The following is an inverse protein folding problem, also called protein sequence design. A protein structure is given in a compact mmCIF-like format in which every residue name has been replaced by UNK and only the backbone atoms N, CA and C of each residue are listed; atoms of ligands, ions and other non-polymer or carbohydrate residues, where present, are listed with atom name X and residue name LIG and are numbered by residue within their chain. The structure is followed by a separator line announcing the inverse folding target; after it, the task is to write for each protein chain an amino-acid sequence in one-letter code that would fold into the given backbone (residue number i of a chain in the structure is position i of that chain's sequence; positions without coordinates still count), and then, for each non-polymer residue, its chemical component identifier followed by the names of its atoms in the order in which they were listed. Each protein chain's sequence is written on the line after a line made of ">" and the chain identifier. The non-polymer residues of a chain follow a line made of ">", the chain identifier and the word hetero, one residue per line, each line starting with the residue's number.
data_IF_058088805502
#
_entry.id   IF_058088805502
#
_cell.length_a   1.000
_cell.length_b   1.000
_cell.length_c   1.000
_cell.angle_alpha   90.00
_cell.angle_beta   90.00
_cell.angle_gamma   90.00
#
_symmetry.space_group_name_H-M   'P 1'
#
loop_
_entity.id
_entity.type
_entity.pdbx_description
1 polymer ?
#
# COMPACT_ATOMS: atom_id res chain seq x y z
N UNK A 1 -32.93 21.10 -2.84
CA UNK A 1 -31.65 22.04 -2.77
C UNK A 1 -30.59 21.09 -2.49
N UNK A 2 -29.61 20.74 -2.89
CA UNK A 2 -28.60 19.86 -2.84
C UNK A 2 -27.45 20.69 -2.73
N UNK A 3 -27.09 20.57 -1.91
CA UNK A 3 -26.07 21.81 -0.68
C UNK A 3 -24.51 20.73 -1.83
N UNK A 4 -23.86 21.45 -3.32
CA UNK A 4 -22.84 20.98 -3.80
C UNK A 4 -21.50 21.62 -3.22
N UNK A 5 -20.88 20.47 -1.72
CA UNK A 5 -20.00 21.32 -1.05
C UNK A 5 -18.71 21.10 -2.20
N UNK A 6 -17.83 22.07 -2.34
CA UNK A 6 -16.66 22.52 -2.98
C UNK A 6 -15.85 22.15 -2.85
N UNK A 7 -15.65 20.62 -2.84
CA UNK A 7 -13.96 19.76 -2.09
C UNK A 7 -13.18 20.26 -2.99
N UNK A 8 -12.27 21.18 -2.26
CA UNK A 8 -10.88 21.64 -2.65
C UNK A 8 -10.35 20.62 -2.04
N UNK A 9 -9.71 20.03 -3.36
CA UNK A 9 -8.19 18.86 -2.62
C UNK A 9 -7.19 19.44 -2.13
N UNK A 10 -7.41 19.38 -0.42
CA UNK A 10 -6.10 19.98 0.18
C UNK A 10 -4.66 19.19 -0.09
N UNK A 11 -3.95 19.88 -0.42
CA UNK A 11 -2.71 18.84 -1.30
C UNK A 11 -1.66 18.14 0.49
N UNK A 12 -2.15 18.43 1.66
CA UNK A 12 -2.00 18.15 2.62
C UNK A 12 -1.09 16.49 2.40
N UNK A 13 -1.47 15.84 1.47
CA UNK A 13 -1.21 14.47 1.63
C UNK A 13 0.79 14.59 1.37
N UNK A 14 1.46 15.20 0.70
CA UNK A 14 2.23 15.82 0.42
C UNK A 14 3.47 15.94 1.89
N UNK A 15 2.76 16.14 3.11
CA UNK A 15 3.62 15.90 4.43
C UNK A 15 3.38 14.38 4.94
N UNK A 16 2.95 13.89 4.18
CA UNK A 16 2.32 12.70 5.01
C UNK A 16 3.69 11.69 4.66
N UNK A 17 4.82 11.71 5.15
CA UNK A 17 6.20 10.84 6.09
C UNK A 17 5.66 9.98 6.17
N UNK A 18 6.01 8.72 5.86
CA UNK A 18 5.95 7.44 6.48
C UNK A 18 7.38 7.41 7.85
N UNK A 19 6.89 6.87 9.19
CA UNK A 19 7.93 6.86 10.01
C UNK A 19 9.05 5.72 9.63
N UNK A 20 10.26 6.51 9.91
CA UNK A 20 11.35 5.32 9.56
C UNK A 20 12.67 6.09 10.89
N UNK A 21 12.73 4.89 11.03
CA UNK A 21 14.01 4.72 12.26
C UNK A 21 15.73 5.08 11.28
N UNK A 22 16.16 5.58 11.66
CA UNK A 22 18.23 5.27 11.43
C UNK A 22 18.70 4.95 12.13
N UNK A 23 18.52 5.10 13.92
CA UNK A 23 19.38 4.69 14.41
C UNK A 23 18.48 4.13 15.79
N UNK A 24 19.40 2.89 16.35
CA UNK A 24 18.51 2.54 17.69
C UNK A 24 19.75 3.36 19.01
N UNK A 25 19.77 4.09 20.11
CA UNK A 25 20.34 4.63 20.56
C UNK A 25 21.50 5.42 20.35
N UNK A 26 22.56 4.55 19.77
CA UNK A 26 24.12 4.99 19.23
C UNK A 26 24.17 4.31 18.36
N UNK A 27 23.55 3.44 17.94
CA UNK A 27 24.02 2.26 16.50
C UNK A 27 23.16 3.13 15.19
N UNK A 28 23.88 3.48 14.59
CA UNK A 28 23.11 3.90 13.17
C UNK A 28 23.16 2.40 12.36
N UNK A 29 21.29 2.32 11.79
CA UNK A 29 21.79 1.03 11.24
C UNK A 29 22.26 1.33 9.76
N UNK A 30 22.81 0.26 9.04
CA UNK A 30 23.73 0.75 8.12
C UNK A 30 22.31 0.74 6.32
N UNK A 31 20.78 0.56 6.82
CA UNK A 31 19.66 0.98 6.03
C UNK A 31 18.77 1.98 6.80
N UNK A 32 18.19 2.91 6.47
CA UNK A 32 16.44 2.82 7.41
C UNK A 32 15.71 1.81 6.89
N UNK A 33 14.98 1.76 8.49
CA UNK A 33 14.02 0.40 8.74
C UNK A 33 12.69 1.38 8.74
N UNK A 34 11.66 1.03 7.86
CA UNK A 34 10.47 1.07 8.15
C UNK A 34 9.58 0.62 9.57
N UNK A 35 8.50 1.07 10.06
CA UNK A 35 7.89 0.90 11.37
C UNK A 35 7.26 -0.37 10.02
N UNK A 36 6.65 -0.43 9.27
CA UNK A 36 5.40 -1.17 8.19
C UNK A 36 6.77 -2.64 8.29
N UNK A 37 8.11 -2.66 8.11
CA UNK A 37 8.68 -3.38 7.85
C UNK A 37 8.94 -4.31 8.76
N UNK A 38 9.46 -3.87 10.18
CA UNK A 38 9.24 -4.33 11.34
C UNK A 38 7.95 -4.98 11.52
N UNK A 39 6.50 -4.39 11.25
CA UNK A 39 5.52 -4.93 11.52
C UNK A 39 5.11 -6.49 10.98
N UNK A 40 5.44 -6.10 9.78
CA UNK A 40 6.19 -7.60 8.92
C UNK A 40 6.67 -8.51 8.63
N UNK A 41 7.73 -8.02 9.43
CA UNK A 41 8.87 -8.93 9.64
C UNK A 41 8.41 -9.73 10.86
N UNK A 42 7.97 -9.63 12.01
CA UNK A 42 7.63 -9.92 13.17
C UNK A 42 5.98 -10.92 12.66
N UNK A 43 5.18 -10.36 11.79
CA UNK A 43 4.20 -11.00 11.57
C UNK A 43 4.34 -12.43 10.75
N UNK A 44 5.15 -12.05 9.58
CA UNK A 44 5.91 -13.40 9.14
C UNK A 44 6.65 -14.42 9.40
N UNK A 45 7.46 -13.59 10.70
CA UNK A 45 8.63 -14.20 11.70
C UNK A 45 7.14 -15.37 12.65
N UNK A 46 6.38 -14.75 13.23
CA UNK A 46 5.56 -15.20 14.15
C UNK A 46 4.41 -16.44 12.66
N UNK A 47 3.85 -15.86 11.75
CA UNK A 47 3.76 -17.37 10.75
C UNK A 47 4.02 -18.03 10.50
N UNK A 48 5.73 -18.26 10.14
CA UNK A 48 6.51 -19.25 10.40
C UNK A 48 6.88 -20.32 11.46
N UNK A 49 7.08 -19.83 12.69
CA UNK A 49 7.15 -20.25 13.88
C UNK A 49 5.84 -21.24 14.24
N UNK A 50 4.59 -20.40 13.58
CA UNK A 50 3.01 -21.34 13.38
C UNK A 50 3.07 -23.19 12.46
N UNK A 51 3.57 -22.02 11.57
CA UNK A 51 3.73 -23.12 10.05
C UNK A 51 5.30 -24.10 10.04
N UNK A 52 5.71 -24.47 11.24
CA UNK A 52 6.82 -24.79 11.32
C UNK A 52 6.73 -26.39 11.66
N UNK A 53 5.85 -27.11 11.51
CA UNK A 53 5.60 -28.48 11.54
C UNK A 53 4.93 -29.27 10.27
N UNK A 54 4.70 -27.90 9.52
CA UNK A 54 4.58 -28.17 8.04
C UNK A 54 5.56 -28.84 7.48
N UNK A 55 5.58 -30.45 6.37
CA UNK A 55 6.89 -30.68 6.09
C UNK A 55 7.34 -29.81 4.64
N UNK A 56 6.70 -28.99 4.30
CA UNK A 56 7.63 -28.17 3.46
C UNK A 56 8.29 -27.11 3.73
N UNK A 57 8.00 -26.62 5.05
CA UNK A 57 8.40 -25.98 5.78
C UNK A 57 10.08 -26.41 6.69
N UNK A 58 9.76 -27.80 7.44
CA UNK A 58 10.17 -28.14 8.75
C UNK A 58 12.13 -28.90 7.66
N UNK A 59 12.05 -28.74 6.49
CA UNK A 59 12.62 -29.31 5.37
C UNK A 59 13.70 -28.47 5.26
N UNK A 60 13.63 -27.10 5.70
CA UNK A 60 14.87 -25.57 5.32
C UNK A 60 15.56 -25.49 6.34
N UNK A 61 16.77 -25.23 6.41
CA UNK A 61 17.43 -24.54 7.09
C UNK A 61 16.82 -23.47 8.07
N UNK A 62 17.03 -23.78 9.56
CA UNK A 62 16.47 -22.84 10.80
C UNK A 62 16.76 -21.61 10.20
N UNK A 63 18.30 -21.30 9.76
CA UNK A 63 18.27 -20.09 9.52
C UNK A 63 18.17 -19.29 7.93
N UNK A 64 17.47 -19.71 7.10
CA UNK A 64 16.45 -19.66 6.18
C UNK A 64 14.77 -19.60 6.66
N UNK A 65 14.40 -20.58 7.11
CA UNK A 65 13.13 -20.31 7.62
C UNK A 65 13.06 -19.18 8.48
N UNK A 66 13.98 -18.78 9.51
CA UNK A 66 13.36 -17.41 10.76
C UNK A 66 14.12 -16.26 10.02
N UNK A 67 14.92 -16.20 9.56
CA UNK A 67 16.00 -15.19 9.03
C UNK A 67 15.81 -14.65 7.47
N UNK A 68 16.32 -16.14 6.52
CA UNK A 68 15.90 -14.95 4.96
C UNK A 68 14.47 -15.18 4.82
N UNK A 69 13.54 -15.83 4.79
CA UNK A 69 12.09 -15.85 4.63
C UNK A 69 11.31 -14.97 5.34
N UNK A 70 11.62 -14.43 6.07
CA UNK A 70 10.90 -13.40 7.05
C UNK A 70 11.66 -11.63 6.73
N UNK A 71 12.78 -12.05 6.17
CA UNK A 71 13.64 -10.87 5.47
C UNK A 71 13.29 -10.68 3.88
N UNK A 72 13.31 -11.51 3.50
CA UNK A 72 12.92 -11.30 2.14
C UNK A 72 11.63 -10.39 2.11
N UNK A 73 10.59 -11.58 2.66
CA UNK A 73 8.74 -11.22 2.53
C UNK A 73 8.85 -9.58 3.06
N UNK A 74 9.81 -9.14 4.23
CA UNK A 74 9.34 -8.04 4.57
C UNK A 74 10.06 -6.64 3.62
N UNK A 75 10.72 -7.14 3.19
CA UNK A 75 11.93 -6.17 2.02
C UNK A 75 10.83 -6.07 0.62
N UNK A 76 10.31 -7.28 0.48
CA UNK A 76 9.38 -7.73 -0.63
C UNK A 76 8.32 -6.90 -0.68
N UNK A 77 7.34 -6.79 0.49
CA UNK A 77 6.35 -6.49 0.83
C UNK A 77 6.37 -4.57 1.00
N UNK A 78 7.41 -4.54 1.30
CA UNK A 78 7.88 -2.72 1.23
C UNK A 78 8.70 -1.91 0.02
N UNK A 79 9.39 -2.90 -0.51
CA UNK A 79 10.03 -2.45 -1.40
C UNK A 79 9.15 -2.40 -2.79
N UNK A 80 8.48 -3.57 -3.04
CA UNK A 80 8.44 -3.97 -4.37
C UNK A 80 6.77 -2.59 -4.71
N UNK A 81 6.75 -1.62 -5.41
CA UNK A 81 5.61 -0.92 -5.73
C UNK A 81 4.97 -1.66 -7.39
N UNK A 82 3.67 -2.43 -7.07
CA UNK A 82 3.35 -2.84 -8.29
C UNK A 82 2.21 -2.25 -8.97
N UNK A 83 2.65 -1.50 -10.51
CA UNK A 83 1.80 -0.69 -10.83
C UNK A 83 1.22 0.46 -9.79
N UNK A 84 2.46 0.90 -9.35
CA UNK A 84 2.04 2.05 -8.50
C UNK A 84 1.33 2.02 -7.04
N UNK A 85 1.21 0.65 -6.63
CA UNK A 85 0.54 0.31 -5.44
C UNK A 85 1.51 -0.75 -4.60
N UNK A 86 0.94 -0.30 -3.78
CA UNK A 86 2.04 -1.29 -2.34
C UNK A 86 1.43 -3.05 -2.91
N UNK A 87 1.94 -3.87 -2.49
CA UNK A 87 2.14 -5.01 -3.80
C UNK A 87 0.92 -5.96 -2.84
N UNK A 88 0.44 -6.02 -1.33
CA UNK A 88 -0.84 -6.43 -1.04
C UNK A 88 -1.69 -5.66 -1.46
N UNK A 89 -1.64 -4.45 -1.82
CA UNK A 89 -2.55 -3.50 -2.16
C UNK A 89 -2.86 -4.43 -3.28
N UNK A 90 -2.09 -4.52 -3.92
CA UNK A 90 -2.07 -4.48 -5.49
C UNK A 90 -3.03 -5.88 -5.60
N UNK A 91 -2.26 -7.33 -5.02
CA UNK A 91 -2.53 -8.53 -4.67
C UNK A 91 -4.35 -8.83 -4.36
N UNK A 92 -4.78 -7.93 -3.13
CA UNK A 92 -6.64 -7.81 -2.92
C UNK A 92 -7.14 -6.96 -4.21
N UNK A 93 -6.18 -6.18 -4.69
CA UNK A 93 -6.99 -5.64 -6.00
C UNK A 93 -7.52 -6.66 -6.80
N UNK A 94 -6.35 -7.98 -7.44
CA UNK A 94 -6.37 -8.78 -8.28
C UNK A 94 -7.79 -9.70 -7.51
N UNK A 95 -7.14 -10.14 -6.57
CA UNK A 95 -8.48 -10.92 -6.30
C UNK A 95 -9.90 -10.35 -6.58
N UNK A 96 -9.90 -9.17 -5.76
CA UNK A 96 -11.39 -8.31 -6.18
C UNK A 96 -11.56 -8.72 -7.49
N UNK A 97 -10.77 -8.29 -8.40
CA UNK A 97 -10.86 -8.32 -9.69
C UNK A 97 -11.27 -9.06 -10.07
N UNK A 98 -10.70 -10.50 -9.37
CA UNK A 98 -10.98 -11.93 -10.20
C UNK A 98 -12.33 -12.08 -9.43
N UNK A 99 -12.94 -12.07 -8.66
CA UNK A 99 -14.05 -12.35 -7.83
C UNK A 99 -15.05 -11.02 -8.19
N UNK A 100 -15.04 -9.99 -8.74
CA UNK A 100 -15.87 -9.38 -9.36
C UNK A 100 -16.31 -9.68 -10.19
N UNK A 101 -18.46 -9.37 -10.57
CA UNK A 101 -18.78 -10.12 -11.43
C UNK A 101 -18.66 -9.21 -12.35
N UNK A 102 -18.28 -9.49 -13.67
CA UNK A 102 -17.76 -8.63 -14.73
C UNK A 102 -19.24 -8.37 -15.35
N UNK A 103 -19.62 -7.35 -15.29
CA UNK A 103 -20.71 -6.78 -15.87
C UNK A 103 -20.02 -6.57 -17.71
N UNK A 104 -19.85 -7.14 -18.48
CA UNK A 104 -19.65 -6.39 -19.81
C UNK A 104 -21.08 -6.33 -20.82
N UNK A 105 -20.82 -4.59 -20.96
CA UNK A 105 -22.41 -4.44 -21.91
C UNK A 105 -21.12 -4.19 -22.93
N UNK A 106 -21.15 -5.59 -24.51
CA UNK A 106 -21.09 -5.31 -25.64
C UNK A 106 -19.17 -4.89 -25.76
N UNK A 107 -18.92 -6.22 -24.66
CA UNK A 107 -17.65 -6.25 -25.12
C UNK A 107 -16.38 -4.93 -24.67
N UNK A 108 -17.68 -4.35 -23.94
CA UNK A 108 -16.62 -2.82 -23.79
C UNK A 108 -17.18 -3.00 -21.89
N UNK A 109 -16.03 -2.34 -21.57
CA UNK A 109 -15.81 -2.49 -19.54
C UNK A 109 -16.94 -1.07 -19.25
N UNK A 110 -17.60 -1.21 -18.44
CA UNK A 110 -18.50 -0.06 -18.34
C UNK A 110 -17.69 0.29 -17.04
N UNK A 111 -16.20 0.48 -17.27
CA UNK A 111 -15.68 1.54 -15.57
C UNK A 111 -16.15 2.94 -15.81
N UNK A 112 -17.38 3.23 -15.18
CA UNK A 112 -17.33 4.86 -14.35
C UNK A 112 -18.45 5.79 -15.20
N UNK A 113 -19.12 6.67 -14.28
CA UNK A 113 -20.57 7.55 -14.16
C UNK A 113 -19.93 8.57 -15.71
N UNK A 114 -20.63 8.64 -16.32
CA UNK A 114 -20.02 9.28 -17.74
C UNK A 114 -19.88 11.09 -17.19
N UNK A 115 -19.12 11.42 -17.97
CA UNK A 115 -18.76 13.26 -17.61
C UNK A 115 -19.47 14.21 -16.16
N UNK A 116 -18.07 13.79 -15.24
CA UNK A 116 -18.48 14.76 -14.14
C UNK A 116 -18.31 16.35 -14.93
N UNK A 117 -19.26 17.17 -15.54
CA UNK A 117 -19.39 18.37 -15.61
C UNK A 117 -18.68 19.16 -14.18
N UNK A 118 -17.50 19.79 -14.33
CA UNK A 118 -17.02 20.53 -12.89
C UNK A 118 -17.29 21.72 -13.30
N UNK A 119 -18.61 22.57 -13.00
CA UNK A 119 -18.62 23.74 -12.88
C UNK A 119 -17.95 24.09 -12.23
N UNK A 120 -16.87 24.74 -12.08
CA UNK A 120 -16.00 25.80 -10.75
C UNK A 120 -16.64 27.54 -11.17
N UNK A 121 -17.42 27.40 -10.46
CA UNK A 121 -17.13 29.11 -10.11
C UNK A 121 -15.44 29.71 -10.16
N UNK A 122 -15.16 29.78 -10.71
CA UNK A 122 -13.91 31.19 -10.12
C UNK A 122 -14.19 32.11 -10.06
N UNK A 123 -13.75 32.81 -8.86
CA UNK A 123 -13.84 33.63 -8.10
C UNK A 123 -12.61 35.18 -8.80
N UNK A 124 -12.38 35.36 -9.32
CA UNK A 124 -11.28 36.11 -8.71
C UNK A 124 -11.66 37.22 -7.86
N UNK A 125 -10.20 37.76 -6.91
CA UNK A 125 -10.75 38.77 -5.90
C UNK A 125 -9.42 40.02 -7.30
N UNK A 126 -10.15 40.60 -7.59
CA UNK A 126 -9.44 42.19 -8.21
C UNK A 126 -9.59 43.08 -7.22
N UNK A 127 -7.61 43.18 -7.52
CA UNK A 127 -7.20 44.15 -6.48
C UNK A 127 -7.37 45.92 -7.00
N UNK A 128 -8.24 45.99 -6.34
CA UNK A 128 -7.93 47.59 -6.26
C UNK A 128 -6.66 47.84 -6.25
N UNK A 129 -6.25 49.21 -6.84
CA UNK A 129 -4.90 49.74 -7.30
C UNK A 129 -4.78 51.11 -5.64
#
# INVERSE_FOLDING_TARGET
>A
MLDQRLRLRTYRQVWRLEPVIYQIERVRLPFPVSFRQIGIFAAVLLLMAILSPIPPFSLLPPVVRYGLVPGLAAWFLTSSRLDGKAPHRWALSMVRYALSPRRLNRLQPLTGPRRLRLEARVSYRVRKG
#
